data_IF_683548916747
#
_entry.id   IF_683548916747
#
_cell.length_a   1.000
_cell.length_b   1.000
_cell.length_c   1.000
_cell.angle_alpha   90.00
_cell.angle_beta   90.00
_cell.angle_gamma   90.00
#
_symmetry.space_group_name_H-M   'P 1'
#
loop_
_entity.id
_entity.type
_entity.pdbx_description
1 polymer ?
#
# COMPACT_ATOMS: atom_id res chain seq x y z
N UNK A 1 -17.31 23.93 16.15
CA UNK A 1 -17.95 24.24 14.62
C UNK A 1 -18.82 24.15 13.85
N UNK A 2 -19.40 24.71 12.98
CA UNK A 2 -20.81 24.20 12.15
C UNK A 2 -20.08 23.06 11.21
N UNK A 3 -21.05 21.84 10.60
CA UNK A 3 -20.54 21.14 9.66
C UNK A 3 -19.67 22.24 8.15
N UNK A 4 -20.62 22.92 8.25
CA UNK A 4 -19.55 24.01 6.81
C UNK A 4 -18.35 24.56 7.16
N UNK A 5 -18.14 24.92 8.31
CA UNK A 5 -16.80 25.13 8.96
C UNK A 5 -15.75 24.53 9.04
N UNK A 6 -15.88 22.98 9.59
CA UNK A 6 -15.17 21.38 9.82
C UNK A 6 -14.80 21.08 7.97
N UNK A 7 -15.57 21.38 7.73
CA UNK A 7 -15.59 20.67 5.74
C UNK A 7 -14.59 22.28 5.19
N UNK A 8 -14.72 23.22 5.56
CA UNK A 8 -13.93 24.14 4.82
C UNK A 8 -12.43 24.24 5.20
N UNK A 9 -12.14 24.14 6.71
CA UNK A 9 -11.23 23.72 7.56
C UNK A 9 -10.69 23.15 6.56
N UNK A 10 -10.99 21.34 6.67
CA UNK A 10 -10.28 20.35 6.33
C UNK A 10 -9.77 20.74 4.73
N UNK A 11 -11.13 21.11 3.78
CA UNK A 11 -10.54 21.24 2.50
C UNK A 11 -9.24 22.60 2.00
N UNK A 12 -9.24 23.32 3.31
CA UNK A 12 -8.16 23.96 2.95
C UNK A 12 -6.51 23.64 3.63
N UNK A 13 -6.45 22.81 5.03
CA UNK A 13 -5.40 21.93 5.04
C UNK A 13 -5.00 21.25 4.00
N UNK A 14 -6.31 20.68 3.52
CA UNK A 14 -5.67 19.26 2.59
C UNK A 14 -5.67 19.75 0.91
N UNK A 15 -5.77 20.95 0.51
CA UNK A 15 -5.16 21.71 -1.04
C UNK A 15 -3.72 22.34 0.04
N UNK A 16 -3.23 22.84 0.61
CA UNK A 16 -1.93 23.02 1.69
C UNK A 16 -0.92 21.99 1.27
N UNK A 17 -1.57 20.45 1.52
CA UNK A 17 -0.71 19.78 1.88
C UNK A 17 -0.62 19.14 -0.24
N UNK A 18 -1.79 19.02 -0.39
CA UNK A 18 -2.39 18.32 -2.07
C UNK A 18 -1.20 19.19 -2.93
N UNK A 19 -1.45 20.34 -3.04
CA UNK A 19 -0.21 21.54 -4.53
C UNK A 19 0.91 21.12 -3.95
N UNK A 20 1.71 21.02 -2.68
CA UNK A 20 3.36 20.08 -2.35
C UNK A 20 3.34 19.43 -3.26
N UNK A 21 2.14 18.42 -2.77
CA UNK A 21 2.74 16.80 -2.94
C UNK A 21 2.34 16.28 -4.98
N UNK A 22 1.33 17.28 -5.28
CA UNK A 22 1.37 17.16 -7.05
C UNK A 22 0.33 18.07 -7.63
N UNK A 23 0.97 18.40 -9.10
CA UNK A 23 0.31 19.65 -9.80
C UNK A 23 -1.15 19.40 -10.28
N UNK A 24 -1.79 18.04 -9.52
CA UNK A 24 -3.67 17.78 -10.27
C UNK A 24 -4.48 19.03 -9.67
N UNK A 25 -3.79 19.34 -8.51
CA UNK A 25 -4.63 20.05 -7.79
C UNK A 25 -4.16 21.61 -7.83
N UNK A 26 -3.19 22.19 -8.57
CA UNK A 26 -2.91 23.81 -8.38
C UNK A 26 -4.35 24.89 -8.77
N UNK A 27 -4.76 24.12 -9.49
CA UNK A 27 -5.92 25.31 -9.81
C UNK A 27 -7.54 24.87 -9.17
N UNK A 28 -7.39 23.53 -8.06
CA UNK A 28 -8.52 23.43 -7.48
C UNK A 28 -8.94 24.69 -6.68
N UNK A 29 -10.39 25.03 -6.13
CA UNK A 29 -10.80 25.62 -5.38
C UNK A 29 -11.80 25.01 -4.71
N UNK A 30 -11.85 25.32 -2.78
CA UNK A 30 -12.53 24.80 -2.04
C UNK A 30 -14.18 25.36 -2.61
N UNK A 31 -14.99 24.11 -2.79
CA UNK A 31 -16.74 25.11 -2.72
C UNK A 31 -17.06 24.28 -2.00
N UNK A 32 -18.56 26.06 -1.52
CA UNK A 32 -19.31 25.74 -0.36
C UNK A 32 -19.79 24.59 -0.56
N UNK A 33 -20.17 23.81 0.81
CA UNK A 33 -21.02 22.53 1.32
C UNK A 33 -20.64 21.05 0.19
N UNK A 34 -19.38 20.99 -0.28
CA UNK A 34 -19.01 20.21 -1.20
C UNK A 34 -17.80 19.44 0.14
N UNK A 35 -18.59 17.97 -0.40
CA UNK A 35 -17.55 17.12 1.02
C UNK A 35 -16.91 16.12 -0.01
N UNK A 36 -16.25 16.75 -1.41
CA UNK A 36 -15.11 16.64 -2.83
C UNK A 36 -14.85 17.80 -3.12
N UNK A 37 -13.32 17.73 -3.47
CA UNK A 37 -12.92 18.50 -4.59
C UNK A 37 -12.80 18.02 -5.94
N UNK A 38 -13.11 18.78 -6.92
CA UNK A 38 -13.13 18.40 -8.41
C UNK A 38 -11.93 18.66 -8.92
N UNK A 39 -11.14 17.41 -9.88
CA UNK A 39 -9.66 17.86 -10.51
C UNK A 39 -10.36 17.65 -12.10
N UNK A 40 -10.02 18.54 -13.22
CA UNK A 40 -10.93 18.61 -14.33
C UNK A 40 -9.91 17.86 -15.21
N UNK A 41 -10.43 17.08 -16.15
CA UNK A 41 -10.07 16.04 -17.29
C UNK A 41 -10.32 16.78 -18.19
N UNK A 42 -10.34 18.48 -18.47
CA UNK A 42 -10.30 18.60 -19.50
C UNK A 42 -11.80 18.18 -20.07
N UNK A 43 -12.52 16.99 -19.89
CA UNK A 43 -13.44 16.41 -20.81
C UNK A 43 -15.06 17.33 -20.09
N UNK A 44 -16.02 17.88 -20.81
CA UNK A 44 -17.17 17.71 -20.25
C UNK A 44 -17.79 16.42 -19.32
N UNK A 45 -18.09 16.61 -18.32
CA UNK A 45 -19.04 15.08 -17.46
C UNK A 45 -17.93 14.58 -16.91
N UNK A 46 -16.60 14.96 -17.24
CA UNK A 46 -15.82 13.91 -16.78
C UNK A 46 -14.55 14.17 -15.77
N UNK A 47 -14.49 13.82 -14.64
CA UNK A 47 -13.61 14.76 -13.78
C UNK A 47 -13.53 13.40 -12.24
N UNK A 48 -12.12 13.91 -12.08
CA UNK A 48 -11.42 12.86 -10.78
C UNK A 48 -11.94 13.97 -9.52
N UNK A 49 -12.35 13.13 -8.80
CA UNK A 49 -13.04 13.63 -7.58
C UNK A 49 -12.27 12.74 -5.69
N UNK A 50 -11.91 13.91 -5.20
CA UNK A 50 -10.79 13.58 -3.83
C UNK A 50 -12.22 13.54 -2.65
N UNK A 51 -13.13 12.66 -2.50
CA UNK A 51 -13.96 12.78 -1.41
C UNK A 51 -13.79 12.58 0.12
N UNK A 52 -14.08 13.62 0.86
CA UNK A 52 -13.56 13.38 2.55
C UNK A 52 -15.04 13.62 3.00
N UNK A 53 -16.07 12.45 3.32
CA UNK A 53 -16.84 12.53 4.76
C UNK A 53 -16.69 12.46 6.17
N UNK A 54 -17.48 12.15 6.89
CA UNK A 54 -17.19 11.95 8.87
C UNK A 54 -16.00 11.18 9.00
N UNK A 55 -16.25 10.09 8.69
CA UNK A 55 -15.47 8.84 8.93
C UNK A 55 -15.08 8.29 8.03
N UNK A 56 -14.99 8.60 6.77
CA UNK A 56 -14.18 7.92 5.31
C UNK A 56 -13.95 9.13 4.29
N UNK A 57 -13.03 8.61 3.71
CA UNK A 57 -12.74 9.33 2.59
C UNK A 57 -11.64 8.30 1.31
N UNK A 58 -12.33 8.77 -0.15
CA UNK A 58 -11.79 7.97 -1.25
C UNK A 58 -11.54 9.13 -2.21
N UNK A 59 -10.95 8.29 -3.53
CA UNK A 59 -10.22 9.20 -4.80
C UNK A 59 -11.81 8.24 -5.73
N UNK A 60 -12.15 9.26 -6.85
CA UNK A 60 -12.95 8.51 -7.72
C UNK A 60 -12.78 9.47 -9.21
N UNK A 61 -12.97 8.59 -9.95
CA UNK A 61 -13.31 9.32 -11.19
C UNK A 61 -14.76 9.02 -11.37
N UNK A 62 -15.46 10.01 -11.99
CA UNK A 62 -17.03 10.10 -11.88
C UNK A 62 -17.35 10.79 -13.77
N UNK A 63 -17.88 9.76 -14.38
CA UNK A 63 -18.37 9.73 -15.17
C UNK A 63 -19.80 10.11 -14.98
N UNK A 64 -20.37 11.27 -16.09
CA UNK A 64 -21.61 11.92 -16.01
C UNK A 64 -21.95 12.97 -17.01
N UNK A 65 -21.42 11.74 -18.17
CA UNK A 65 -21.46 12.41 -19.64
C UNK A 65 -23.06 12.43 -20.12
N UNK A 66 -23.70 13.16 -21.11
CA UNK A 66 -25.18 13.18 -21.34
C UNK A 66 -25.59 11.85 -21.96
N UNK A 67 -24.73 11.24 -23.02
CA UNK A 67 -24.91 10.24 -23.87
C UNK A 67 -24.20 9.43 -24.13
N UNK A 68 -22.81 9.37 -23.62
CA UNK A 68 -21.80 7.75 -23.46
C UNK A 68 -21.33 7.54 -21.92
N UNK A 69 -21.97 7.88 -21.03
CA UNK A 69 -21.27 7.60 -19.74
C UNK A 69 -21.16 5.91 -19.46
N UNK A 70 -22.39 5.33 -20.02
CA UNK A 70 -22.18 3.60 -19.79
C UNK A 70 -20.74 2.75 -20.90
N UNK A 71 -21.11 3.59 -21.81
CA UNK A 71 -20.05 3.20 -23.24
C UNK A 71 -18.62 3.27 -22.65
N UNK A 72 -18.50 4.93 -22.33
CA UNK A 72 -17.36 5.09 -22.13
C UNK A 72 -16.94 4.02 -20.42
N UNK A 73 -17.64 4.33 -19.45
CA UNK A 73 -17.51 3.15 -18.17
C UNK A 73 -17.10 1.60 -19.25
N UNK A 74 -18.09 1.34 -19.61
CA UNK A 74 -17.49 -0.32 -19.93
C UNK A 74 -16.41 -0.56 -21.22
N UNK A 75 -16.06 1.07 -21.66
CA UNK A 75 -14.35 0.37 -22.08
C UNK A 75 -13.66 1.16 -21.03
N UNK A 76 -13.47 1.31 -20.07
CA UNK A 76 -12.30 1.48 -19.18
C UNK A 76 -12.48 0.22 -18.25
N UNK A 77 -14.04 -0.27 -18.39
CA UNK A 77 -13.67 -1.46 -17.32
C UNK A 77 -13.33 -2.82 -17.68
N UNK A 78 -13.08 -2.65 -19.61
CA UNK A 78 -12.61 -3.62 -19.93
C UNK A 78 -10.95 -3.95 -20.05
N UNK A 79 -10.80 -3.03 -19.49
CA UNK A 79 -8.88 -2.96 -18.84
C UNK A 79 -9.06 -2.97 -16.71
N UNK A 80 -10.17 -3.08 -16.28
CA UNK A 80 -10.06 -3.62 -15.12
C UNK A 80 -8.71 -4.04 -14.61
N UNK A 81 -8.21 -5.17 -14.88
CA UNK A 81 -7.42 -5.84 -13.95
C UNK A 81 -6.15 -5.32 -14.25
N UNK A 82 -5.51 -4.58 -15.35
CA UNK A 82 -4.60 -4.18 -15.69
C UNK A 82 -4.38 -2.38 -14.93
N UNK A 83 -5.76 -1.76 -14.70
CA UNK A 83 -5.74 -0.78 -13.90
C UNK A 83 -5.53 -0.85 -12.38
N UNK A 84 -6.42 -2.07 -11.84
CA UNK A 84 -5.58 -2.27 -10.83
C UNK A 84 -4.83 -2.81 -10.12
N UNK A 85 -4.24 -3.61 -11.03
CA UNK A 85 -2.71 -4.20 -11.04
C UNK A 85 -1.29 -2.55 -10.71
N UNK A 86 -2.12 -1.83 -11.93
CA UNK A 86 -1.03 -0.71 -11.55
C UNK A 86 -1.47 0.57 -10.56
N UNK A 87 -2.41 0.18 -10.57
CA UNK A 87 -2.48 1.24 -9.07
C UNK A 87 -2.65 0.67 -8.27
N UNK A 88 -2.20 -1.09 -7.41
CA UNK A 88 -2.00 -1.68 -6.75
C UNK A 88 -3.05 -1.92 -5.64
N UNK A 89 -4.18 -1.80 -5.70
CA UNK A 89 -5.21 -2.27 -4.82
C UNK A 89 -6.81 -2.62 -5.72
N UNK A 90 -7.98 -3.37 -5.72
CA UNK A 90 -8.87 -3.47 -5.94
C UNK A 90 -9.27 -2.06 -6.42
N UNK A 91 -10.50 -1.83 -7.36
CA UNK A 91 -11.44 -0.46 -7.52
C UNK A 91 -12.82 -1.14 -7.44
N UNK A 92 -13.41 -0.12 -6.67
CA UNK A 92 -14.52 -0.11 -6.92
C UNK A 92 -15.51 0.65 -7.91
N UNK A 93 -16.05 -0.92 -8.76
CA UNK A 93 -16.86 -0.16 -9.53
C UNK A 93 -18.41 -0.16 -9.63
N UNK A 94 -18.78 0.93 -9.83
CA UNK A 94 -20.52 1.48 -10.51
C UNK A 94 -20.57 1.56 -11.13
N UNK A 95 -22.20 1.44 -11.96
CA UNK A 95 -22.89 1.64 -12.93
C UNK A 95 -24.19 2.10 -12.03
N UNK A 96 -24.18 3.50 -11.77
CA UNK A 96 -26.32 4.09 -11.76
C UNK A 96 -26.58 4.70 -13.07
N UNK A 97 -26.89 3.83 -13.93
CA UNK A 97 -27.22 3.90 -15.48
C UNK A 97 -28.83 4.98 -15.25
N UNK A 98 -29.48 4.36 -13.66
CA UNK A 98 -30.66 5.45 -13.87
C UNK A 98 -30.66 7.13 -13.46
N UNK A 99 -29.32 7.35 -12.91
CA UNK A 99 -28.87 8.62 -12.96
C UNK A 99 -27.94 8.77 -13.85
N UNK A 100 -27.38 8.38 -14.96
CA UNK A 100 -26.68 8.74 -16.15
C UNK A 100 -25.23 9.30 -15.14
N UNK A 101 -24.69 8.09 -14.29
CA UNK A 101 -23.67 8.44 -14.06
C UNK A 101 -22.50 7.04 -13.49
N UNK A 102 -21.47 7.06 -14.26
CA UNK A 102 -21.15 5.92 -13.29
C UNK A 102 -19.94 6.42 -12.74
N UNK A 103 -18.97 5.73 -11.87
CA UNK A 103 -17.90 6.04 -10.49
C UNK A 103 -17.10 4.65 -10.73
N UNK A 104 -15.60 5.11 -11.11
CA UNK A 104 -14.68 3.66 -10.85
C UNK A 104 -14.36 4.74 -9.23
N UNK A 105 -14.28 3.88 -8.30
CA UNK A 105 -13.81 4.66 -6.76
C UNK A 105 -12.27 3.51 -5.93
N UNK A 106 -11.65 4.39 -5.51
CA UNK A 106 -10.85 3.59 -5.11
C UNK A 106 -11.28 2.96 -3.41
N UNK A 107 -10.81 2.00 -2.70
CA UNK A 107 -11.19 1.34 -1.46
C UNK A 107 -11.50 3.03 -0.63
N UNK A 108 -12.20 2.53 0.28
CA UNK A 108 -12.54 4.02 1.26
C UNK A 108 -11.09 3.74 2.26
N UNK A 109 -10.43 4.83 2.64
CA UNK A 109 -9.53 5.09 3.88
C UNK A 109 -11.10 5.30 5.22
N UNK A 110 -10.69 4.67 6.09
CA UNK A 110 -11.62 4.25 7.18
C UNK A 110 -11.39 5.54 8.06
N UNK A 111 -10.73 6.81 7.50
CA UNK A 111 -10.49 8.24 7.75
C UNK A 111 -10.96 9.21 7.10
N UNK A 112 -11.86 10.15 7.54
CA UNK A 112 -12.53 11.27 7.00
C UNK A 112 -11.96 12.47 7.64
N UNK A 113 -13.12 13.55 7.65
CA UNK A 113 -13.10 15.03 8.25
C UNK A 113 -12.68 15.46 9.66
N UNK A 114 -12.90 14.04 10.71
CA UNK A 114 -12.75 13.67 12.00
C UNK A 114 -12.25 13.02 12.70
N UNK A 115 -10.83 13.18 11.51
CA UNK A 115 -9.39 12.57 11.73
C UNK A 115 -8.56 13.81 12.13
N UNK A 116 -7.69 12.94 13.61
CA UNK A 116 -7.40 14.02 13.76
C UNK A 116 -5.54 14.41 13.03
N UNK A 117 -5.44 13.70 12.76
CA UNK A 117 -4.16 13.84 11.79
C UNK A 117 -4.41 14.39 10.36
N UNK A 118 -4.81 15.16 10.13
CA UNK A 118 -5.99 16.00 8.62
C UNK A 118 -4.41 16.27 7.64
N UNK A 119 -3.37 16.50 8.01
CA UNK A 119 -2.46 16.45 7.12
C UNK A 119 -1.65 14.97 6.83
N UNK A 120 -1.68 13.54 7.70
CA UNK A 120 -1.68 12.86 7.16
C UNK A 120 -2.46 12.15 6.62
N UNK A 121 -3.87 11.98 7.01
CA UNK A 121 -4.62 11.71 5.83
C UNK A 121 -4.69 12.52 4.45
N UNK A 122 -4.14 13.80 4.13
CA UNK A 122 -4.01 14.90 3.35
C UNK A 122 -3.07 14.10 2.40
N UNK A 123 -2.26 13.64 2.83
CA UNK A 123 -0.82 13.52 1.67
C UNK A 123 -1.33 12.18 1.62
N UNK A 124 -1.90 11.22 2.18
CA UNK A 124 -2.73 9.95 1.80
C UNK A 124 -3.69 9.58 0.25
N UNK A 125 -4.20 11.25 0.56
CA UNK A 125 -5.32 11.13 -0.42
C UNK A 125 -5.07 11.88 -1.69
N UNK A 126 -3.64 12.67 -1.55
CA UNK A 126 -3.17 12.97 -2.29
C UNK A 126 -2.12 12.25 -3.35
N UNK A 127 -1.41 11.06 -2.72
CA UNK A 127 -0.55 10.39 -3.06
C UNK A 127 -1.56 9.43 -4.19
N UNK A 128 -2.33 9.00 -3.38
CA UNK A 128 -3.85 8.06 -4.07
C UNK A 128 -4.53 9.20 -5.18
N UNK A 129 -4.71 10.24 -5.11
CA UNK A 129 -4.83 10.68 -6.55
C UNK A 129 -3.63 10.16 -7.42
N UNK A 130 -2.73 10.82 -7.23
CA UNK A 130 -1.49 10.62 -8.55
C UNK A 130 -1.58 9.40 -8.84
N UNK A 131 -1.39 8.13 -7.92
CA UNK A 131 -1.79 6.93 -8.39
C UNK A 131 -2.83 6.19 -9.34
N UNK A 132 -4.05 6.91 -8.85
CA UNK A 132 -5.09 6.14 -9.31
C UNK A 132 -5.25 7.18 -10.81
N UNK A 133 -4.84 8.39 -10.97
CA UNK A 133 -4.61 9.30 -12.25
C UNK A 133 -3.79 8.22 -13.27
N UNK A 134 -2.19 8.20 -12.42
CA UNK A 134 -1.67 7.54 -13.43
C UNK A 134 -2.40 5.47 -14.12
N UNK A 135 -2.83 5.53 -13.54
CA UNK A 135 -3.47 3.89 -13.56
C UNK A 135 -4.46 4.26 -14.53
N UNK A 136 -5.53 4.97 -14.51
CA UNK A 136 -6.92 5.51 -15.14
C UNK A 136 -6.32 6.27 -16.55
N UNK A 137 -5.58 7.55 -16.06
CA UNK A 137 -5.81 8.65 -17.14
C UNK A 137 -5.82 8.28 -19.06
N UNK A 138 -4.98 7.33 -19.21
CA UNK A 138 -4.68 6.87 -20.72
C UNK A 138 -6.17 5.89 -21.25
N UNK A 139 -6.76 5.75 -20.07
CA UNK A 139 -8.12 4.80 -20.93
C UNK A 139 -9.12 6.08 -21.01
N UNK A 140 -8.70 7.69 -20.50
CA UNK A 140 -9.75 8.10 -20.72
C UNK A 140 -9.58 8.55 -22.39
N UNK A 141 -10.47 8.99 -23.18
CA UNK A 141 -10.35 9.58 -24.33
C UNK A 141 -9.40 10.84 -24.55
N UNK A 142 -9.15 10.52 -25.88
CA UNK A 142 -8.06 11.71 -25.24
C UNK A 142 -9.13 13.05 -25.59
N UNK A 143 -8.19 14.57 -25.48
CA UNK A 143 -8.73 15.50 -25.77
C UNK A 143 -8.76 16.00 -28.02
N UNK A 144 -10.08 15.01 -28.37
CA UNK A 144 -10.09 15.97 -29.78
C UNK A 144 -10.30 17.37 -29.66
N UNK A 145 -9.45 17.68 -29.59
CA UNK A 145 -9.49 19.29 -30.46
C UNK A 145 -10.43 19.32 -31.62
N UNK A 146 -11.29 20.01 -31.18
CA UNK A 146 -12.76 20.54 -32.19
C UNK A 146 -11.76 20.81 -33.48
N UNK A 147 -11.83 19.78 -34.67
CA UNK A 147 -11.10 20.63 -35.96
C UNK A 147 -12.38 19.96 -36.54
N UNK A 148 -13.89 19.81 -36.17
CA UNK A 148 -14.61 19.53 -37.44
C UNK A 148 -15.67 20.29 -37.02
N UNK A 149 -16.09 21.47 -38.09
CA UNK A 149 -17.36 22.46 -38.31
C UNK A 149 -16.32 24.04 -38.42
N UNK A 150 -16.00 24.33 -39.21
CA UNK A 150 -15.59 25.93 -40.11
C UNK A 150 -15.36 26.07 -41.15
N UNK A 151 -15.59 24.99 -41.85
CA UNK A 151 -15.96 25.28 -43.34
C UNK A 151 -16.74 26.59 -43.84
N UNK A 152 -16.08 27.42 -43.11
CA UNK A 152 -16.93 29.16 -44.25
C UNK A 152 -15.79 29.87 -43.91
N UNK A 153 -15.41 30.19 -44.88
CA UNK A 153 -14.66 31.24 -45.27
C UNK A 153 -15.70 32.81 -44.65
N UNK A 154 -15.36 33.81 -44.39
CA UNK A 154 -13.95 34.71 -45.13
C UNK A 154 -13.34 35.66 -44.56
N UNK A 155 -12.28 36.31 -45.38
CA UNK A 155 -11.58 37.45 -45.57
C UNK A 155 -10.38 37.75 -44.48
N UNK A 156 -9.07 38.19 -44.40
CA UNK A 156 -7.94 38.83 -43.97
C UNK A 156 -8.44 40.21 -43.10
N UNK A 157 -7.68 39.95 -42.12
CA UNK A 157 -7.15 41.38 -41.21
C UNK A 157 -5.99 40.32 -40.71
N UNK A 158 -5.17 41.53 -40.78
CA UNK A 158 -3.94 41.34 -40.63
C UNK A 158 -3.66 42.44 -38.98
N UNK A 159 -3.42 41.44 -37.96
CA UNK A 159 -3.27 42.19 -36.68
C UNK A 159 -1.94 41.52 -36.02
N UNK A 160 -0.77 42.57 -35.87
CA UNK A 160 0.46 42.15 -34.83
C UNK A 160 0.05 41.99 -33.65
N UNK A 161 0.36 40.38 -32.87
CA UNK A 161 0.79 40.84 -31.72
C UNK A 161 2.11 40.31 -31.56
N UNK A 162 2.91 40.87 -31.06
CA UNK A 162 4.03 40.53 -30.46
C UNK A 162 4.30 39.30 -29.38
N UNK A 163 4.83 38.63 -29.38
CA UNK A 163 5.10 37.48 -28.36
C UNK A 163 6.34 37.97 -27.41
N UNK A 164 5.50 37.85 -26.24
CA UNK A 164 7.31 37.89 -25.36
C UNK A 164 7.33 36.76 -24.71
N UNK A 165 8.81 36.42 -25.46
CA UNK A 165 9.19 35.09 -24.94
C UNK A 165 9.40 34.74 -23.56
N UNK A 166 8.64 34.03 -22.94
CA UNK A 166 8.96 33.24 -21.90
C UNK A 166 9.98 32.60 -21.57
N UNK A 167 11.14 32.23 -20.91
CA UNK A 167 12.40 32.09 -20.71
C UNK A 167 11.76 30.46 -20.00
N UNK A 168 12.17 29.48 -20.59
CA UNK A 168 11.55 28.34 -20.03
C UNK A 168 13.06 28.02 -19.42
N UNK A 169 12.25 28.15 -17.64
CA UNK A 169 13.96 27.32 -17.00
C UNK A 169 13.52 26.18 -16.96
N UNK A 170 15.05 25.36 -17.35
CA UNK A 170 15.59 24.16 -17.61
C UNK A 170 14.90 22.96 -16.41
N UNK A 171 14.07 22.53 -16.68
CA UNK A 171 13.61 20.89 -15.42
C UNK A 171 14.92 20.18 -15.23
N UNK A 172 14.93 20.56 -13.87
CA UNK A 172 16.14 19.57 -13.72
C UNK A 172 15.53 18.35 -13.60
N UNK A 173 16.09 17.50 -14.57
CA UNK A 173 15.46 16.27 -14.23
C UNK A 173 16.11 15.36 -13.23
N UNK A 174 15.14 14.95 -12.20
CA UNK A 174 15.81 14.85 -10.74
C UNK A 174 16.21 12.98 -10.94
N UNK A 175 17.09 12.66 -11.00
CA UNK A 175 17.89 11.36 -10.39
C UNK A 175 16.91 9.69 -10.71
N UNK A 176 16.04 9.34 -11.16
CA UNK A 176 15.06 8.59 -11.19
C UNK A 176 15.93 7.08 -11.74
N UNK A 177 16.76 7.40 -12.37
CA UNK A 177 17.69 5.95 -12.61
C UNK A 177 18.65 5.15 -11.86
N UNK A 178 18.92 5.98 -10.75
CA UNK A 178 19.73 5.52 -10.00
C UNK A 178 18.84 4.31 -8.59
N UNK A 179 17.83 4.86 -8.56
CA UNK A 179 16.37 3.98 -7.15
C UNK A 179 16.21 2.95 -8.07
N UNK A 180 16.22 2.99 -9.38
CA UNK A 180 15.79 1.81 -9.81
C UNK A 180 16.42 1.01 -10.30
N UNK A 181 17.54 0.81 -10.25
CA UNK A 181 18.68 -0.20 -10.42
C UNK A 181 19.35 -0.78 -8.84
N UNK A 182 19.03 0.17 -7.51
CA UNK A 182 19.29 0.12 -6.03
C UNK A 182 17.90 -0.82 -5.81
N UNK A 183 16.59 -0.85 -6.58
CA UNK A 183 15.65 -1.05 -6.36
C UNK A 183 15.68 -3.07 -6.95
N UNK A 184 16.20 -3.05 -7.79
CA UNK A 184 16.20 -4.32 -9.12
C UNK A 184 17.40 -5.15 -7.70
N UNK A 185 18.45 -4.27 -7.62
CA UNK A 185 19.70 -5.66 -7.20
C UNK A 185 19.56 -5.88 -5.65
N UNK A 186 18.62 -4.89 -4.56
CA UNK A 186 18.33 -5.77 -3.52
C UNK A 186 17.32 -6.60 -3.94
N UNK A 187 16.26 -6.70 -4.73
CA UNK A 187 14.91 -7.67 -4.86
C UNK A 187 15.97 -9.16 -5.56
N UNK A 188 16.82 -9.06 -5.89
CA UNK A 188 17.52 -10.46 -6.33
C UNK A 188 18.13 -10.55 -5.54
N UNK A 189 18.77 -10.15 -4.67
CA UNK A 189 20.07 -10.34 -3.10
C UNK A 189 18.62 -10.85 -2.34
N UNK A 190 17.47 -10.12 -1.66
CA UNK A 190 16.38 -11.22 -1.03
C UNK A 190 15.79 -12.03 -1.70
N UNK A 191 15.76 -12.57 -3.01
CA UNK A 191 15.14 -13.66 -3.51
C UNK A 191 16.18 -14.89 -3.15
N UNK A 192 17.40 -14.81 -3.43
CA UNK A 192 18.85 -15.68 -3.48
C UNK A 192 19.09 -15.68 -1.44
N UNK A 193 18.26 -15.10 -0.55
CA UNK A 193 18.84 -15.28 0.58
C UNK A 193 16.93 -16.01 0.70
N UNK A 194 16.16 -15.72 0.10
CA UNK A 194 15.32 -16.73 0.17
C UNK A 194 15.25 -17.67 0.46
N UNK A 195 15.84 -18.19 -1.40
CA UNK A 195 15.58 -19.89 -2.01
C UNK A 195 16.79 -20.10 -1.31
N UNK A 196 18.10 -19.45 -0.45
CA UNK A 196 18.89 -20.51 0.86
C UNK A 196 18.19 -20.54 1.90
N UNK A 197 17.36 -19.85 2.31
CA UNK A 197 16.39 -20.26 3.62
C UNK A 197 15.99 -21.42 3.33
N UNK A 198 15.22 -21.89 2.39
CA UNK A 198 14.35 -22.78 2.13
C UNK A 198 14.96 -24.17 2.27
N UNK A 199 15.90 -24.17 2.15
CA UNK A 199 17.05 -25.33 2.10
C UNK A 199 17.35 -25.53 4.05
N UNK A 200 17.62 -24.68 4.43
CA UNK A 200 18.01 -24.70 5.91
C UNK A 200 17.52 -25.77 6.97
N UNK A 201 18.25 -26.43 7.30
CA UNK A 201 17.49 -27.45 8.14
C UNK A 201 18.02 -27.91 9.66
N UNK A 202 19.12 -26.88 9.65
CA UNK A 202 19.79 -26.22 11.07
C UNK A 202 19.38 -26.56 12.31
N UNK A 203 18.04 -26.66 12.33
CA UNK A 203 17.23 -26.77 13.85
C UNK A 203 16.48 -27.59 14.16
N UNK A 204 16.18 -28.33 12.94
CA UNK A 204 15.64 -29.79 13.18
C UNK A 204 16.84 -30.61 13.03
N UNK A 205 17.78 -30.87 12.70
CA UNK A 205 19.10 -31.50 12.42
C UNK A 205 19.84 -31.80 14.02
N UNK A 206 19.61 -30.16 14.63
CA UNK A 206 20.12 -30.69 16.02
C UNK A 206 19.03 -30.17 16.84
N UNK A 207 17.89 -31.14 16.69
CA UNK A 207 16.92 -31.48 17.95
C UNK A 207 16.03 -30.41 18.00
N UNK A 208 16.32 -29.13 17.40
CA UNK A 208 16.18 -27.83 18.33
C UNK A 208 14.27 -27.89 18.10
N UNK A 209 14.08 -27.93 16.93
CA UNK A 209 12.54 -28.62 16.43
C UNK A 209 12.36 -29.14 15.88
N UNK A 210 10.59 -29.37 15.47
CA UNK A 210 10.16 -30.23 15.34
C UNK A 210 9.36 -30.37 13.96
N UNK A 211 9.41 -30.77 12.67
CA UNK A 211 9.09 -30.54 11.73
C UNK A 211 7.33 -30.45 11.56
N UNK A 212 6.92 -29.17 11.46
CA UNK A 212 5.44 -29.31 11.12
C UNK A 212 4.94 -29.63 9.89
N UNK A 213 3.52 -29.26 9.43
CA UNK A 213 3.13 -29.49 8.27
C UNK A 213 3.56 -29.01 7.32
N UNK A 214 4.06 -27.55 7.46
CA UNK A 214 4.99 -26.66 6.61
C UNK A 214 6.29 -26.46 7.12
N UNK A 215 6.61 -27.31 6.50
CA UNK A 215 8.33 -27.82 6.76
C UNK A 215 9.57 -27.26 6.27
N UNK A 216 9.50 -26.22 5.69
CA UNK A 216 10.66 -25.24 4.94
C UNK A 216 10.53 -23.69 5.04
N UNK A 217 11.21 -22.87 5.01
CA UNK A 217 11.04 -21.73 5.63
C UNK A 217 10.15 -20.66 4.73
N UNK A 218 9.91 -20.20 5.14
CA UNK A 218 8.40 -19.40 5.05
C UNK A 218 8.69 -17.97 4.61
N UNK A 219 9.22 -17.58 3.25
CA UNK A 219 9.95 -16.05 2.86
C UNK A 219 8.42 -15.59 2.98
N UNK A 220 8.43 -13.74 3.50
CA UNK A 220 7.09 -13.24 3.81
C UNK A 220 7.50 -11.98 3.03
N UNK A 221 5.98 -12.04 2.53
CA UNK A 221 6.04 -10.59 1.65
C UNK A 221 6.76 -8.85 1.64
N UNK A 222 7.12 -8.69 0.70
CA UNK A 222 7.82 -7.38 0.62
C UNK A 222 6.89 -6.98 -0.23
N UNK A 223 6.50 -5.31 0.10
CA UNK A 223 5.40 -5.00 -0.70
C UNK A 223 6.00 -4.15 -1.97
N UNK A 224 5.42 -3.88 -2.95
CA UNK A 224 5.69 -3.45 -4.29
C UNK A 224 6.71 -2.03 -4.16
N UNK A 225 6.25 -0.90 -3.24
CA UNK A 225 6.25 -0.51 -2.84
C UNK A 225 7.57 0.10 -1.74
N UNK A 226 8.12 -1.09 -1.07
CA UNK A 226 8.61 -1.25 0.32
C UNK A 226 10.07 0.27 -0.16
N UNK A 227 10.41 -0.43 -1.19
CA UNK A 227 12.38 0.41 -1.58
C UNK A 227 11.90 1.68 -1.96
N UNK A 228 10.90 2.24 -2.18
CA UNK A 228 10.16 3.37 -2.48
C UNK A 228 9.53 4.53 -1.72
N UNK A 229 9.51 3.83 -0.90
CA UNK A 229 8.45 4.50 0.79
C UNK A 229 9.71 5.12 1.58
N UNK A 230 8.95 6.42 1.76
CA UNK A 230 9.93 7.35 2.53
C UNK A 230 9.96 6.44 3.95
N UNK A 231 9.71 5.93 4.42
CA UNK A 231 9.99 5.13 5.80
C UNK A 231 9.48 3.58 5.61
N UNK A 232 10.72 2.98 5.33
CA UNK A 232 10.67 1.70 4.97
C UNK A 232 10.82 0.73 6.81
N UNK A 233 9.11 0.64 6.46
CA UNK A 233 8.78 -0.14 7.53
C UNK A 233 8.45 -1.50 7.65
N UNK A 234 9.23 -2.47 8.19
CA UNK A 234 9.51 -4.29 8.53
C UNK A 234 8.68 -4.49 9.95
N UNK A 235 7.99 -5.35 9.61
CA UNK A 235 6.90 -6.05 10.80
C UNK A 235 7.47 -7.60 11.13
N UNK A 236 8.03 -7.64 12.24
CA UNK A 236 8.79 -8.93 12.75
C UNK A 236 7.91 -9.45 13.25
N UNK A 237 6.90 -10.65 13.23
CA UNK A 237 6.89 -11.52 14.34
C UNK A 237 7.54 -12.80 14.74
N UNK A 238 6.89 -13.50 15.82
CA UNK A 238 7.70 -14.66 16.29
C UNK A 238 7.89 -15.64 15.17
N UNK A 239 7.04 -16.27 14.79
CA UNK A 239 7.09 -17.44 13.98
C UNK A 239 5.30 -17.34 12.92
N UNK A 240 5.84 -18.68 11.81
CA UNK A 240 4.66 -18.88 11.43
C UNK A 240 3.75 -20.28 12.46
N UNK A 241 2.64 -20.29 11.90
CA UNK A 241 1.45 -20.79 12.29
C UNK A 241 2.09 -22.78 12.12
N UNK A 242 1.63 -23.50 12.96
CA UNK A 242 1.98 -25.02 13.02
C UNK A 242 1.36 -25.85 11.77
N UNK A 243 -0.49 -24.53 11.65
CA UNK A 243 -0.95 -25.55 10.47
C UNK A 243 -1.47 -26.60 11.27
N UNK A 244 -1.77 -27.02 12.25
CA UNK A 244 -2.50 -27.98 13.06
C UNK A 244 -4.05 -27.52 12.99
N UNK A 245 -4.73 -26.70 12.91
CA UNK A 245 -5.81 -26.76 13.32
C UNK A 245 -7.05 -27.46 12.07
N UNK A 246 -7.33 -28.35 12.00
CA UNK A 246 -8.47 -29.44 11.20
C UNK A 246 -8.87 -27.74 9.97
N UNK A 247 -9.90 -26.88 10.77
CA UNK A 247 -10.26 -26.15 10.01
C UNK A 247 -9.38 -25.66 8.55
N UNK A 248 -8.17 -25.12 8.45
CA UNK A 248 -7.20 -25.12 8.35
C UNK A 248 -6.06 -25.91 6.82
N UNK A 249 -6.78 -27.07 7.18
CA UNK A 249 -5.49 -27.93 7.02
C UNK A 249 -5.50 -28.07 5.22
N UNK A 250 -6.63 -28.15 4.77
CA UNK A 250 -6.89 -27.55 2.61
C UNK A 250 -6.08 -26.23 2.90
N UNK A 251 -6.14 -24.86 3.39
CA UNK A 251 -5.36 -23.74 3.16
C UNK A 251 -3.85 -24.04 3.39
N UNK A 252 -3.96 -25.02 4.29
CA UNK A 252 -1.79 -25.47 4.78
C UNK A 252 -1.49 -26.11 3.88
N UNK A 253 -2.01 -27.11 3.40
CA UNK A 253 -1.99 -27.58 2.15
C UNK A 253 -1.49 -26.86 0.57
N UNK A 254 -2.37 -26.19 0.91
CA UNK A 254 -1.92 -25.10 -0.89
C UNK A 254 -0.84 -24.49 -0.27
N UNK A 255 -0.64 -23.54 0.85
CA UNK A 255 0.17 -22.39 1.03
C UNK A 255 1.94 -23.08 1.24
N UNK A 256 1.93 -24.84 1.46
CA UNK A 256 2.94 -25.16 1.46
C UNK A 256 3.54 -25.38 -0.03
N UNK A 257 1.99 -25.87 -1.16
CA UNK A 257 2.41 -26.23 -1.94
C UNK A 257 2.98 -25.23 -2.86
N UNK A 258 2.23 -24.10 -2.74
CA UNK A 258 3.19 -22.90 -3.11
C UNK A 258 4.68 -22.33 -3.04
N UNK A 259 4.67 -22.64 -1.21
CA UNK A 259 6.42 -22.70 -0.77
C UNK A 259 7.49 -23.53 -1.60
N UNK A 260 6.91 -24.99 -1.88
CA UNK A 260 7.41 -25.96 -2.79
C UNK A 260 7.72 -25.26 -4.36
N UNK A 261 6.68 -25.18 -4.69
CA UNK A 261 6.59 -24.70 -6.36
C UNK A 261 7.41 -23.41 -6.19
N UNK A 262 7.25 -22.49 -5.39
CA UNK A 262 8.42 -21.44 -5.76
C UNK A 262 10.15 -21.50 -4.88
N UNK A 263 10.21 -22.62 -4.03
CA UNK A 263 11.30 -22.87 -3.68
C UNK A 263 12.44 -23.81 -5.37
N UNK A 264 11.43 -24.75 -5.80
CA UNK A 264 11.33 -25.82 -7.01
C UNK A 264 11.84 -24.93 -8.05
N UNK A 265 11.52 -23.43 -7.97
CA UNK A 265 11.60 -22.71 -9.39
C UNK A 265 10.36 -22.60 -10.47
N UNK A 266 9.52 -23.48 -9.72
CA UNK A 266 8.06 -23.18 -10.72
C UNK A 266 6.84 -21.87 -10.62
N UNK A 267 7.24 -21.22 -9.16
CA UNK A 267 6.99 -19.70 -9.45
C UNK A 267 7.61 -19.03 -8.87
N UNK A 268 7.56 -17.87 -9.39
CA UNK A 268 8.42 -16.26 -8.98
C UNK A 268 8.43 -15.90 -7.83
N UNK A 269 9.04 -15.16 -7.52
CA UNK A 269 8.95 -14.32 -5.93
C UNK A 269 7.73 -13.48 -5.93
N UNK A 270 7.55 -13.29 -6.94
CA UNK A 270 6.18 -11.83 -7.82
C UNK A 270 4.98 -12.59 -6.93
N UNK A 271 4.98 -14.15 -7.92
CA UNK A 271 3.79 -14.64 -7.99
C UNK A 271 3.28 -15.18 -6.56
N UNK A 272 4.55 -15.82 -5.74
CA UNK A 272 4.28 -16.00 -4.43
C UNK A 272 3.90 -15.26 -3.62
N UNK A 273 4.33 -13.85 -3.83
CA UNK A 273 3.86 -12.40 -3.12
C UNK A 273 2.67 -12.10 -3.44
N UNK A 274 2.40 -11.94 -4.46
CA UNK A 274 0.58 -12.17 -5.02
C UNK A 274 -0.22 -12.78 -4.48
N UNK A 275 0.33 -14.36 -4.10
CA UNK A 275 -0.74 -15.20 -3.57
C UNK A 275 -0.96 -14.81 -2.00
N UNK A 276 0.39 -14.74 -1.43
CA UNK A 276 0.13 -14.14 0.39
C UNK A 276 -0.58 -13.28 0.50
N UNK A 277 -0.43 -12.13 -0.41
CA UNK A 277 -1.20 -10.60 -0.31
C UNK A 277 -2.70 -11.11 -0.41
N UNK A 278 -3.29 -12.20 -1.43
CA UNK A 278 -4.64 -12.75 -1.42
C UNK A 278 -4.92 -13.28 -0.25
N UNK A 279 -4.06 -13.97 0.10
CA UNK A 279 -4.33 -15.50 1.13
C UNK A 279 -4.32 -14.73 2.76
N UNK A 280 -3.24 -13.58 2.72
CA UNK A 280 -3.37 -12.65 4.45
C UNK A 280 -4.98 -12.83 4.70
N UNK A 281 -6.23 -12.27 3.78
CA UNK A 281 -7.57 -12.45 4.21
C UNK A 281 -8.23 -13.66 4.76
N UNK A 282 -7.19 -14.66 5.12
CA UNK A 282 -7.52 -16.05 5.77
C UNK A 282 -6.84 -15.69 6.90
N UNK A 283 -5.64 -14.98 7.15
CA UNK A 283 -4.77 -14.80 8.16
C UNK A 283 -5.76 -14.68 9.27
N UNK A 284 -5.14 -15.27 10.54
CA UNK A 284 -5.67 -14.85 12.00
C UNK A 284 -7.31 -15.92 12.58
N UNK A 285 -7.47 -15.52 13.30
CA UNK A 285 -9.15 -15.46 13.65
C UNK A 285 -9.80 -14.49 14.77
N UNK A 286 -11.00 -14.28 14.25
CA UNK A 286 -10.88 -14.86 12.98
C UNK A 286 -10.95 -14.42 11.53
N UNK A 287 -10.92 -14.87 10.28
CA UNK A 287 -10.28 -14.30 8.97
C UNK A 287 -10.14 -13.01 8.72
N UNK A 288 -8.63 -12.93 8.24
CA UNK A 288 -8.39 -11.07 8.22
C UNK A 288 -7.92 -10.32 9.43
N UNK A 289 -8.58 -11.29 10.43
CA UNK A 289 -8.07 -10.40 11.73
C UNK A 289 -6.08 -9.58 11.59
N UNK A 290 -5.14 -10.57 11.01
CA UNK A 290 -4.14 -10.13 10.38
C UNK A 290 -3.63 -8.44 9.90
N UNK A 291 -5.22 -8.76 8.70
CA UNK A 291 -4.95 -7.04 7.91
C UNK A 291 -5.26 -6.20 8.59
N UNK A 292 -6.66 -6.63 9.44
CA UNK A 292 -7.10 -5.50 10.28
C UNK A 292 -6.43 -4.91 11.44
N UNK A 293 -5.42 -6.11 11.87
CA UNK A 293 -4.81 -5.53 12.61
C UNK A 293 -3.27 -4.39 12.45
N UNK A 294 -2.78 -4.80 11.35
CA UNK A 294 -1.32 -4.19 10.94
C UNK A 294 -1.78 -3.33 9.67
N UNK A 295 -2.79 -3.29 9.06
CA UNK A 295 -3.31 -2.51 8.19
C UNK A 295 -4.16 -1.32 8.65
N UNK A 296 -5.26 -1.91 8.78
CA UNK A 296 -6.14 -0.93 9.21
C UNK A 296 -6.39 -0.15 10.61
N UNK A 297 -6.01 -0.89 11.29
CA UNK A 297 -5.61 -0.80 13.01
C UNK A 297 -3.99 0.36 12.85
N UNK A 298 -2.97 -0.20 12.16
CA UNK A 298 -1.72 1.05 12.64
C UNK A 298 -1.95 1.64 11.14
N UNK A 299 -2.61 1.65 10.26
CA UNK A 299 -2.82 2.40 9.21
C UNK A 299 -1.88 2.07 8.05
N UNK A 300 -1.32 0.62 8.53
CA UNK A 300 -0.23 0.54 7.09
C UNK A 300 -0.66 0.74 6.17
N UNK A 301 -0.26 0.25 4.34
CA UNK A 301 -0.58 0.23 3.49
C UNK A 301 0.45 -1.20 2.91
N UNK A 302 -0.20 -2.06 2.74
CA UNK A 302 0.72 -3.45 2.65
C UNK A 302 1.84 -3.49 1.50
N UNK A 303 1.40 -2.91 0.36
CA UNK A 303 2.30 -2.52 -0.83
C UNK A 303 3.70 -1.85 0.00
N UNK A 304 4.04 -0.99 0.37
CA UNK A 304 5.03 0.12 1.31
C UNK A 304 5.09 -0.70 2.86
N UNK A 305 5.22 -2.19 2.91
CA UNK A 305 5.83 -2.87 4.26
C UNK A 305 6.30 -3.96 3.26
N UNK A 306 7.16 -4.60 5.04
CA UNK A 306 7.85 -5.55 4.48
C UNK A 306 7.48 -6.40 5.98
N UNK A 307 7.67 -7.66 5.77
CA UNK A 307 7.15 -8.37 7.24
C UNK A 307 7.80 -9.81 6.77
N UNK A 308 8.40 -9.83 8.31
CA UNK A 308 9.37 -11.43 8.89
C UNK A 308 9.10 -11.83 9.89
N UNK A 309 8.97 -12.94 10.02
CA UNK A 309 9.45 -14.14 11.69
C UNK A 309 10.85 -13.89 12.18
N UNK A 310 10.78 -13.67 13.39
CA UNK A 310 12.41 -14.38 13.78
C UNK A 310 12.45 -15.68 13.79
N UNK A 311 11.52 -16.85 13.49
CA UNK A 311 11.75 -18.22 12.93
C UNK A 311 11.04 -18.55 11.77
N UNK A 312 11.59 -19.06 10.52
CA UNK A 312 11.28 -18.87 9.26
C UNK A 312 10.24 -20.25 9.36
N UNK A 313 10.65 -21.20 9.55
CA UNK A 313 10.10 -22.63 9.69
C UNK A 313 8.82 -22.30 10.94
N UNK A 314 7.86 -23.29 10.53
CA UNK A 314 6.96 -23.68 12.03
C UNK A 314 7.73 -25.34 12.91
N UNK A 315 7.14 -25.30 14.28
CA UNK A 315 7.68 -26.33 15.27
C UNK A 315 6.24 -26.71 15.09
N UNK A 316 6.33 -28.48 15.21
CA UNK A 316 5.29 -29.51 15.24
C UNK A 316 4.40 -28.82 16.24
N UNK A 317 5.04 -28.49 17.24
CA UNK A 317 4.25 -28.12 19.21
C UNK A 317 4.41 -27.17 19.62
N UNK A 318 4.29 -26.23 18.12
CA UNK A 318 4.64 -25.19 18.43
C UNK A 318 5.31 -24.16 19.33
N UNK A 319 6.77 -24.89 20.03
CA UNK A 319 7.48 -24.40 20.61
C UNK A 319 8.37 -23.63 20.07
N UNK A 320 9.21 -23.00 20.89
CA UNK A 320 10.03 -21.91 20.18
C UNK A 320 11.20 -21.75 21.31
N UNK A 321 12.30 -22.37 21.42
CA UNK A 321 13.37 -22.23 22.17
C UNK A 321 13.93 -21.24 21.72
N UNK A 322 14.61 -20.84 22.95
CA UNK A 322 15.62 -19.38 22.47
C UNK A 322 16.98 -19.77 21.62
N UNK A 323 17.07 -21.05 21.64
CA UNK A 323 18.52 -21.45 20.97
C UNK A 323 17.92 -21.27 19.88
N UNK A 324 16.97 -22.12 19.14
CA UNK A 324 16.55 -22.35 17.72
C UNK A 324 16.36 -20.64 17.50
N UNK A 325 15.34 -19.87 17.95
CA UNK A 325 15.29 -18.62 17.93
C UNK A 325 16.52 -17.44 17.15
N UNK A 326 17.78 -17.68 18.36
CA UNK A 326 18.50 -17.14 18.24
C UNK A 326 19.41 -17.57 16.85
N UNK A 327 19.37 -19.04 16.58
CA UNK A 327 19.87 -19.15 15.40
C UNK A 327 19.17 -18.94 14.25
N UNK A 328 18.48 -18.98 14.01
CA UNK A 328 17.30 -18.31 13.04
C UNK A 328 17.47 -16.84 12.36
N UNK A 329 17.06 -16.11 13.57
CA UNK A 329 17.14 -14.94 13.71
C UNK A 329 18.68 -14.68 13.16
N UNK A 330 19.95 -15.07 13.59
CA UNK A 330 21.23 -14.54 12.87
C UNK A 330 21.50 -15.10 11.48
N UNK A 331 20.99 -16.24 11.11
CA UNK A 331 20.94 -17.14 10.21
C UNK A 331 19.93 -16.19 8.51
N UNK A 332 19.21 -15.95 8.81
CA UNK A 332 17.97 -15.14 8.19
C UNK A 332 17.24 -14.07 8.49
N UNK A 333 16.74 -14.18 9.60
CA UNK A 333 16.28 -12.39 10.07
C UNK A 333 17.12 -11.47 10.07
N UNK A 334 17.95 -11.46 10.49
CA UNK A 334 19.13 -10.58 10.71
C UNK A 334 19.78 -9.86 9.18
N UNK A 335 20.03 -11.13 8.27
CA UNK A 335 20.56 -10.78 6.73
C UNK A 335 19.51 -9.87 5.67
N UNK A 336 18.27 -10.72 6.40
CA UNK A 336 16.86 -9.86 5.42
C UNK A 336 17.19 -8.49 5.90
N UNK A 337 17.14 -8.05 7.42
CA UNK A 337 17.04 -6.95 8.17
C UNK A 337 18.30 -5.95 7.21
N UNK A 338 19.13 -6.46 6.96
CA UNK A 338 20.53 -5.82 6.38
C UNK A 338 19.90 -4.94 5.33
N UNK A 339 19.40 -6.13 4.33
CA UNK A 339 18.80 -6.17 2.67
C UNK A 339 17.92 -4.92 2.42
N UNK A 340 17.15 -5.04 3.73
CA UNK A 340 15.40 -4.53 3.19
C UNK A 340 15.92 -2.84 4.31
N UNK A 341 16.82 -2.69 4.93
CA UNK A 341 17.44 -1.71 5.75
C UNK A 341 16.36 -0.90 6.13
N UNK A 342 15.25 -1.78 6.62
CA UNK A 342 14.09 -0.45 7.13
C UNK A 342 14.78 0.44 8.32
N UNK A 343 13.52 1.87 7.95
CA UNK A 343 13.57 2.37 9.09
C UNK A 343 13.26 2.56 10.17
N UNK A 344 12.36 1.62 10.25
CA UNK A 344 11.24 1.39 11.26
C UNK A 344 11.58 -0.16 11.42
N UNK A 345 11.12 -1.03 12.22
CA UNK A 345 10.72 -1.95 13.04
C UNK A 345 9.93 -2.10 14.00
N UNK A 346 8.89 -3.30 13.40
CA UNK A 346 7.69 -3.31 14.31
C UNK A 346 7.84 -4.32 15.06
N UNK A 347 8.36 -5.05 16.51
CA UNK A 347 7.90 -6.25 16.37
C UNK A 347 6.95 -6.70 17.37
N UNK A 348 6.40 -7.79 16.75
CA UNK A 348 4.95 -8.48 16.84
C UNK A 348 4.50 -9.27 17.94
N UNK A 349 4.35 -8.83 19.24
CA UNK A 349 4.07 -10.27 20.24
C UNK A 349 5.26 -9.88 21.36
N UNK A 350 5.02 -9.97 22.88
CA UNK A 350 6.58 -10.00 23.75
C UNK A 350 8.01 -11.05 23.62
N UNK A 351 6.97 -12.02 22.82
CA UNK A 351 8.88 -12.99 22.65
C UNK A 351 9.62 -12.31 21.72
N UNK A 352 9.08 -11.66 20.39
CA UNK A 352 9.88 -10.84 19.24
C UNK A 352 10.07 -9.65 20.13
N UNK A 353 9.73 -9.09 21.22
CA UNK A 353 10.54 -7.69 21.40
C UNK A 353 11.72 -7.89 22.08
N UNK A 354 12.26 -9.60 22.72
CA UNK A 354 13.83 -9.55 23.15
C UNK A 354 14.23 -9.57 22.24
N UNK A 355 14.62 -9.55 20.47
CA UNK A 355 14.82 -9.09 19.92
C UNK A 355 15.16 -7.81 19.54
N UNK A 356 14.97 -7.17 20.08
CA UNK A 356 14.87 -5.10 19.80
C UNK A 356 16.90 -4.80 19.82
N UNK A 357 17.60 -5.44 20.98
CA UNK A 357 18.75 -5.13 21.03
C UNK A 357 19.88 -5.37 19.58
N UNK A 358 19.11 -6.59 19.60
CA UNK A 358 20.08 -7.15 18.21
C UNK A 358 19.88 -6.58 17.04
N UNK A 359 18.28 -6.26 16.87
CA UNK A 359 17.71 -5.22 15.98
C UNK A 359 18.79 -3.73 15.69
N UNK A 360 18.79 -3.08 16.89
CA UNK A 360 19.70 -1.77 16.99
C UNK A 360 20.47 -2.15 16.28
N UNK A 361 21.22 -3.09 17.00
CA UNK A 361 22.88 -3.43 16.79
C UNK A 361 23.22 -3.80 15.47
N UNK A 362 22.50 -4.99 14.76
CA UNK A 362 22.52 -4.75 13.67
C UNK A 362 22.07 -3.17 12.50
N UNK A 363 21.10 -2.37 13.04
CA UNK A 363 20.73 -1.13 12.50
C UNK A 363 20.93 -0.05 13.54
N UNK A 364 21.60 0.56 14.33
CA UNK A 364 21.85 1.28 14.72
C UNK A 364 20.93 3.00 14.63
N UNK A 365 20.85 3.09 13.30
CA UNK A 365 19.84 4.54 13.24
C UNK A 365 17.97 4.17 13.19
N UNK A 366 18.27 2.30 13.41
CA UNK A 366 16.24 2.19 13.26
C UNK A 366 15.62 2.26 14.11
N UNK A 367 14.69 2.28 14.33
CA UNK A 367 13.39 2.80 15.21
C UNK A 367 12.99 1.51 15.28
N UNK A 368 12.94 1.01 16.78
CA UNK A 368 11.87 -0.23 17.52
C UNK A 368 11.00 -0.12 18.01
N UNK A 369 9.56 -0.41 17.30
CA UNK A 369 8.28 0.01 18.02
C UNK A 369 7.82 -1.68 18.77
N UNK A 370 7.57 -1.67 19.49
CA UNK A 370 7.02 -2.88 20.42
C UNK A 370 5.43 -2.84 19.90
N UNK A 371 4.92 -3.79 19.72
CA UNK A 371 3.38 -3.69 19.37
C UNK A 371 2.99 -5.19 20.08
N UNK A 372 1.36 -5.28 20.60
CA UNK A 372 0.56 -6.77 20.66
C UNK A 372 0.87 -7.66 19.60
N UNK A 373 0.80 -8.69 19.77
CA UNK A 373 0.56 -9.79 18.85
C UNK A 373 -0.93 -9.41 18.48
N UNK A 374 -1.48 -9.77 16.71
CA UNK A 374 -2.37 -9.42 16.26
C UNK A 374 -3.62 -10.30 16.69
N UNK A 375 -3.66 -11.34 17.59
CA UNK A 375 -4.42 -12.52 18.26
C UNK A 375 -3.86 -12.68 19.71
N UNK A 376 -3.60 -11.10 20.32
CA UNK A 376 -3.67 -11.37 21.52
C UNK A 376 -5.07 -11.07 22.21
N UNK A 377 -5.18 -11.18 23.49
CA UNK A 377 -6.50 -11.44 24.42
C UNK A 377 -7.26 -10.10 25.00
N UNK A 378 -6.02 -9.47 24.82
CA UNK A 378 -6.37 -8.07 25.75
C UNK A 378 -7.61 -6.89 25.59
N UNK A 379 -8.46 -7.43 25.09
CA UNK A 379 -9.74 -7.07 24.45
C UNK A 379 -9.88 -5.97 23.70
N UNK A 380 -10.77 -5.27 23.47
CA UNK A 380 -10.64 -3.93 22.27
C UNK A 380 -10.76 -2.95 22.85
N UNK A 381 -10.55 -1.84 24.31
CA UNK A 381 -10.38 -0.75 24.64
C UNK A 381 -8.45 -0.63 24.64
N UNK A 382 -8.23 -1.80 24.78
CA UNK A 382 -6.53 -1.93 25.02
C UNK A 382 -5.94 -2.31 23.55
N UNK A 383 -6.21 -2.84 22.36
CA UNK A 383 -6.17 -2.77 21.92
C UNK A 383 -6.16 -1.50 20.93
N UNK A 384 -7.04 -0.76 20.87
CA UNK A 384 -7.46 0.96 20.43
C UNK A 384 -6.26 1.67 20.98
N UNK A 385 -5.87 1.62 22.33
CA UNK A 385 -5.19 2.48 22.55
C UNK A 385 -3.61 2.01 22.15
N UNK A 386 -3.26 0.66 22.12
CA UNK A 386 -2.20 0.32 21.56
C UNK A 386 -1.85 0.56 20.52
N UNK A 387 -2.37 0.47 19.20
CA UNK A 387 -2.40 1.12 18.12
C UNK A 387 -2.61 2.10 17.97
N UNK A 388 -2.95 3.01 18.52
CA UNK A 388 -2.80 4.57 18.53
C UNK A 388 -1.47 4.74 19.33
N UNK A 389 -1.02 4.09 20.43
CA UNK A 389 0.20 4.25 20.40
C UNK A 389 1.36 4.02 19.21
N UNK A 390 1.18 3.11 18.99
CA UNK A 390 2.35 2.62 18.04
C UNK A 390 1.89 3.53 16.66
N UNK A 391 0.98 4.30 16.53
CA UNK A 391 0.96 5.47 15.31
C UNK A 391 1.31 6.29 15.39
N UNK A 392 1.38 7.09 16.72
CA UNK A 392 1.96 7.92 17.29
C UNK A 392 3.78 8.27 17.52
N UNK A 393 4.39 6.77 17.34
CA UNK A 393 5.86 6.39 17.28
C UNK A 393 5.88 6.58 16.10
N UNK A 394 4.63 5.69 15.22
CA UNK A 394 5.64 5.81 13.64
C UNK A 394 5.57 7.38 13.13
N UNK A 395 4.85 8.14 13.44
CA UNK A 395 4.38 9.46 12.94
C UNK A 395 5.40 10.26 13.50
N UNK A 396 5.89 9.98 14.47
CA UNK A 396 7.04 10.72 15.62
C UNK A 396 8.95 10.84 14.73
N UNK A 397 8.71 9.26 14.24
CA UNK A 397 9.87 8.67 13.13
C UNK A 397 9.76 9.74 11.82
N UNK A 398 8.41 9.78 11.49
CA UNK A 398 8.15 9.86 9.96
C UNK A 398 8.20 11.42 9.73
N UNK A 399 8.54 12.41 10.81
CA UNK A 399 8.43 13.62 10.50
C UNK A 399 10.36 14.11 11.07
#
# INVERSE_FOLDING_TARGET
MSSEQEKRFFWKQFLDVAKQTTDLYQNSAIRKNKHYIHISTGMAGLYYSTTCKLNESWVEVCIQRKDDSEELYDDIKRHQQIIEHKFGEPLRWVNEGAKQRCKIMTCSVPRGRADHDITGLSRILAERTMRFYDAIHQYLPAQNRVEANAEKQPTAAKTNIRSKAHKVVPEKKVQLQSEYIYTAKNISAVEALFKKSMECRSCFERGMAVQANIDIAQPRLIGKNYFSSIHRIMIIALNPGAGNSPEKRKSNKNFSQWLHDYRDGKKSLDELFAFQTEYMQCWGTPPGRYLHYYCDGLGLLLANIAMANIAWCADANNRYPAGMLNECFSRHTEPLIKLLAPSIVILSGGPAHKFTEKIKQVLPGCSVIKTLHYAHREGRHIEEQHLRSVREQIAQYSG
#
